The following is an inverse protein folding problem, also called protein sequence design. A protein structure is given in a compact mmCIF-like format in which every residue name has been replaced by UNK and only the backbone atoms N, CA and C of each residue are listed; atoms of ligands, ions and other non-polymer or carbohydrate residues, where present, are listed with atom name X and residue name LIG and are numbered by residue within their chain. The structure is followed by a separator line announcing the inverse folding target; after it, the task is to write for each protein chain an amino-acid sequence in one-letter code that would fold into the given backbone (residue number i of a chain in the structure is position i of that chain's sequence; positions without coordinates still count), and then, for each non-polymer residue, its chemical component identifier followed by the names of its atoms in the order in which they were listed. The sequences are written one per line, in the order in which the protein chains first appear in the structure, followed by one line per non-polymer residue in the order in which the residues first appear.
data_IF_872039596135
#
_entry.id   IF_872039596135
#
_cell.length_a   1.000
_cell.length_b   1.000
_cell.length_c   1.000
_cell.angle_alpha   90.00
_cell.angle_beta   90.00
_cell.angle_gamma   90.00
#
_symmetry.space_group_name_H-M   'P 1'
#
loop_
_entity.id
_entity.type
_entity.pdbx_description
1 polymer ?
#
# COMPACT_ATOMS: atom_id res chain seq x y z
N UNK A 1 -3.92 15.18 13.12
CA UNK A 1 -4.70 14.76 11.65
C UNK A 1 -3.93 13.30 11.93
N UNK A 2 -4.47 12.11 12.16
CA UNK A 2 -4.46 10.36 13.03
C UNK A 2 -3.92 10.14 11.95
N UNK A 3 -2.42 9.15 12.28
CA UNK A 3 -2.08 8.16 11.30
C UNK A 3 -2.41 7.12 10.38
N UNK A 4 -4.08 7.05 10.82
CA UNK A 4 -4.94 6.10 9.95
C UNK A 4 -5.96 6.78 9.35
N UNK A 5 -5.69 8.33 8.96
CA UNK A 5 -6.55 9.09 7.87
C UNK A 5 -6.19 8.58 6.63
N UNK A 6 -6.75 7.71 6.05
CA UNK A 6 -6.71 7.19 4.50
C UNK A 6 -5.82 8.30 3.59
N UNK A 7 -6.88 9.36 3.24
CA UNK A 7 -6.21 10.56 2.59
C UNK A 7 -4.89 10.83 2.75
N UNK A 8 -4.04 10.93 4.45
CA UNK A 8 -3.07 11.10 4.71
C UNK A 8 -2.27 9.68 4.23
N UNK A 9 -2.66 8.78 4.24
CA UNK A 9 -1.75 7.36 4.11
C UNK A 9 -1.54 7.51 2.80
N UNK A 10 -2.79 7.55 1.78
CA UNK A 10 -2.19 7.59 0.34
C UNK A 10 -1.43 9.00 -0.18
N UNK A 11 -1.30 9.92 0.28
CA UNK A 11 -0.59 10.99 0.18
C UNK A 11 0.89 10.79 0.08
N UNK A 12 1.08 9.83 1.58
CA UNK A 12 2.44 9.62 1.94
C UNK A 12 3.01 8.79 1.42
N UNK A 13 2.12 7.49 0.78
CA UNK A 13 2.56 6.37 0.65
C UNK A 13 2.39 5.78 -0.80
N UNK A 14 1.58 6.79 -1.44
CA UNK A 14 1.69 6.63 -3.22
C UNK A 14 2.42 6.49 -3.76
N UNK A 15 3.29 7.32 -3.66
CA UNK A 15 4.76 7.56 -4.72
C UNK A 15 5.61 6.02 -4.14
N UNK A 16 5.61 5.68 -3.18
CA UNK A 16 6.52 4.24 -2.78
C UNK A 16 5.93 3.26 -3.11
N UNK A 17 4.46 2.72 -3.04
CA UNK A 17 3.79 1.60 -3.71
C UNK A 17 3.99 2.05 -5.65
N UNK A 18 3.98 3.48 -5.73
CA UNK A 18 3.48 3.03 -7.58
C UNK A 18 5.12 2.90 -7.42
N UNK A 19 5.90 3.14 -7.34
CA UNK A 19 7.32 2.46 -7.70
C UNK A 19 7.65 1.17 -7.16
N UNK A 20 7.53 0.81 -6.30
CA UNK A 20 7.42 -0.71 -6.23
C UNK A 20 6.76 -1.55 -6.97
N UNK A 21 5.31 -1.24 -7.53
CA UNK A 21 4.45 -1.91 -8.12
C UNK A 21 5.25 -1.87 -10.10
N UNK A 22 5.98 -0.69 -9.95
CA UNK A 22 5.87 0.27 -11.36
C UNK A 22 7.36 -1.09 -11.51
N UNK A 23 8.42 -1.64 -10.56
CA UNK A 23 9.69 -1.93 -10.92
C UNK A 23 9.22 -3.25 -11.35
N UNK A 24 7.87 -4.13 -11.18
CA UNK A 24 7.72 -5.84 -11.41
C UNK A 24 6.71 -5.86 -12.64
N UNK A 25 5.84 -4.60 -12.62
CA UNK A 25 4.97 -5.08 -13.47
C UNK A 25 5.15 -4.31 -15.10
N UNK A 26 5.22 -4.68 -16.60
CA UNK A 26 5.40 -3.94 -17.73
C UNK A 26 4.33 -3.16 -17.67
N UNK A 27 2.71 -3.63 -17.62
CA UNK A 27 1.83 -2.71 -18.16
C UNK A 27 2.05 -1.79 -17.39
N UNK A 28 1.53 -0.53 -17.86
CA UNK A 28 1.15 0.57 -16.78
C UNK A 28 -0.31 0.47 -16.24
N UNK A 29 -1.13 0.25 -17.16
CA UNK A 29 -2.56 -0.44 -16.85
C UNK A 29 -2.63 -1.36 -15.58
N UNK A 30 -1.76 -2.43 -15.85
CA UNK A 30 -1.19 -3.39 -14.56
C UNK A 30 -0.80 -2.37 -13.27
N UNK A 31 -0.21 -1.71 -13.42
CA UNK A 31 0.84 -1.14 -12.15
C UNK A 31 -0.76 -0.43 -11.56
N UNK A 32 -1.77 0.51 -12.45
CA UNK A 32 -2.54 1.41 -11.34
C UNK A 32 -3.86 0.40 -11.13
N UNK A 33 -4.05 -0.87 -11.87
CA UNK A 33 -4.77 -2.04 -11.01
C UNK A 33 -4.52 -2.54 -10.13
N UNK A 34 -2.90 -2.77 -9.56
CA UNK A 34 -2.51 -2.68 -8.45
C UNK A 34 -1.97 -2.05 -7.35
N UNK A 35 -2.08 -0.85 -8.31
CA UNK A 35 -2.10 0.37 -6.76
C UNK A 35 -2.52 0.42 -6.23
N UNK A 36 -4.28 0.56 -7.11
CA UNK A 36 -5.41 0.65 -6.14
C UNK A 36 -5.98 -0.20 -5.85
N UNK A 37 -5.77 -1.84 -5.88
CA UNK A 37 -5.67 -2.75 -5.19
C UNK A 37 -5.02 -2.92 -3.77
N UNK A 38 -3.91 -2.36 -3.49
CA UNK A 38 -3.10 -2.16 -2.62
C UNK A 38 -3.66 -1.65 -1.61
N UNK A 39 -4.03 -0.01 -2.08
CA UNK A 39 -4.76 0.70 -0.78
C UNK A 39 -6.30 0.14 -0.67
N UNK A 40 -6.48 -0.47 -1.68
CA UNK A 40 -8.27 -1.03 -0.63
C UNK A 40 -8.18 -2.19 0.39
N UNK A 41 -6.69 -2.89 0.21
CA UNK A 41 -6.78 -3.71 1.48
C UNK A 41 -5.65 -3.23 2.21
N UNK A 42 -5.36 -1.43 2.16
CA UNK A 42 -4.67 -0.96 2.96
C UNK A 42 -6.05 -0.48 3.69
N UNK A 43 -6.79 -0.03 3.21
CA UNK A 43 -7.69 0.61 3.85
C UNK A 43 -9.08 -0.55 4.90
N UNK A 44 -9.22 -1.52 4.09
CA UNK A 44 -10.09 -2.58 4.58
C UNK A 44 -9.30 -3.34 5.49
N UNK A 45 -7.95 -3.43 6.20
CA UNK A 45 -7.24 -4.23 7.39
C UNK A 45 -6.99 -2.66 8.18
N UNK A 46 -7.39 -1.68 7.97
CA UNK A 46 -6.27 -0.87 8.79
C UNK A 46 -6.95 -0.83 10.53
N UNK A 47 -8.13 -1.20 11.00
CA UNK A 47 -8.52 -1.44 11.76
C UNK A 47 -7.94 -2.27 12.46
N UNK A 48 -6.86 -3.65 11.63
CA UNK A 48 -6.06 -4.31 12.29
C UNK A 48 -4.72 -4.15 12.24
N UNK A 49 -4.36 -2.96 11.49
CA UNK A 49 -3.05 -2.20 12.20
C UNK A 49 -2.35 -2.39 13.68
N UNK A 50 -1.12 -2.87 13.69
CA UNK A 50 -0.52 -2.65 15.01
C UNK A 50 0.45 -2.46 15.11
N UNK A 51 0.78 -0.70 15.61
CA UNK A 51 1.95 -0.01 15.40
C UNK A 51 2.95 -0.58 16.72
N UNK A 52 2.42 -1.40 17.39
CA UNK A 52 3.50 -2.44 18.36
C UNK A 52 4.56 -3.22 17.51
N UNK A 53 3.74 -3.83 16.06
CA UNK A 53 4.23 -5.05 15.59
C UNK A 53 5.46 -4.38 14.31
N UNK A 54 4.77 -3.39 13.95
CA UNK A 54 5.32 -2.88 12.96
C UNK A 54 4.72 -1.70 12.37
N UNK A 55 5.85 -0.79 11.92
CA UNK A 55 5.83 0.17 11.59
C UNK A 55 4.37 0.33 10.33
N UNK A 56 4.38 1.51 10.22
CA UNK A 56 2.38 1.60 8.93
C UNK A 56 3.57 1.40 7.88
N UNK A 57 5.08 2.34 7.31
CA UNK A 57 5.66 2.12 6.17
C UNK A 57 5.70 0.19 5.99
N UNK A 58 6.06 -0.23 6.97
CA UNK A 58 6.76 -1.46 7.17
C UNK A 58 5.11 -2.36 6.39
N UNK A 59 4.32 -2.12 7.31
CA UNK A 59 2.65 -2.67 7.34
C UNK A 59 2.09 -2.83 5.76
N UNK A 60 2.39 -1.60 5.35
CA UNK A 60 1.92 -1.25 3.87
C UNK A 60 2.97 -1.90 2.87
N UNK A 61 4.05 -1.78 3.07
CA UNK A 61 5.06 -2.75 2.00
C UNK A 61 5.00 -3.96 1.90
N UNK A 62 3.79 -4.76 3.01
CA UNK A 62 3.93 -6.23 3.11
C UNK A 62 2.77 -6.21 2.45
N UNK A 63 1.99 -5.26 2.53
CA UNK A 63 0.10 -5.50 1.70
C UNK A 63 0.82 -5.22 -0.05
N UNK A 64 1.50 -4.46 0.29
CA UNK A 64 2.28 -3.89 -1.22
C UNK A 64 2.83 -5.29 -2.05
N UNK A 65 4.11 -5.71 -1.40
CA UNK A 65 4.98 -6.90 -1.93
C UNK A 65 3.71 -8.17 -1.97
N UNK A 66 2.81 -8.58 -1.46
CA UNK A 66 2.18 -9.45 -1.16
C UNK A 66 1.14 -9.10 -2.74
N UNK A 67 0.57 -8.17 -2.65
CA UNK A 67 -0.15 -7.84 -3.64
C UNK A 67 0.25 -8.25 -4.76
N UNK A 68 1.56 -7.77 -5.02
CA UNK A 68 2.02 -7.52 -6.59
C UNK A 68 2.35 -9.55 -6.56
N UNK A 69 2.86 -10.08 -5.73
CA UNK A 69 3.71 -11.87 -6.00
C UNK A 69 2.87 -12.53 -5.72
N UNK A 70 1.16 -11.89 -5.34
CA UNK A 70 0.54 -12.95 -5.22
C UNK A 70 -0.81 -13.10 -6.59
#
# INVERSE_FOLDING_TARGET
MNKQDTGYIYAQYRDKVFGFVRSKVFRSEDVEDLVQEVFLKVYANLDRYDEVKASLSTWIYTITRNTVYD
#
